data_IF_237486190205
#
_entry.id   IF_237486190205
#
_cell.length_a   1.000
_cell.length_b   1.000
_cell.length_c   1.000
_cell.angle_alpha   90.00
_cell.angle_beta   90.00
_cell.angle_gamma   90.00
#
_symmetry.space_group_name_H-M   'P 1'
#
loop_
_entity.id
_entity.type
_entity.pdbx_description
1 polymer ?
#
# COMPACT_ATOMS: atom_id res chain seq x y z
N UNK A 1 -10.57 -7.95 -20.00
CA UNK A 1 -9.60 -8.71 -20.95
C UNK A 1 -9.68 -10.05 -21.11
N UNK A 2 -9.78 -10.61 -21.94
CA UNK A 2 -9.19 -11.74 -22.39
C UNK A 2 -8.18 -12.40 -21.53
N UNK A 3 -7.76 -13.36 -21.18
CA UNK A 3 -6.21 -13.85 -20.32
C UNK A 3 -6.02 -12.74 -19.29
N UNK A 4 -6.80 -11.74 -18.34
CA UNK A 4 -6.24 -11.01 -17.39
C UNK A 4 -7.07 -11.50 -16.22
N UNK A 5 -6.48 -11.60 -15.22
CA UNK A 5 -7.24 -11.88 -13.85
C UNK A 5 -8.70 -11.18 -13.56
N UNK A 6 -9.79 -11.68 -13.16
CA UNK A 6 -10.46 -11.14 -12.20
C UNK A 6 -10.18 -11.08 -11.11
N UNK A 7 -10.06 -9.47 -10.58
CA UNK A 7 -9.80 -9.74 -9.05
C UNK A 7 -10.78 -9.85 -8.52
N UNK A 8 -10.78 -10.71 -7.35
CA UNK A 8 -12.25 -11.22 -6.19
C UNK A 8 -12.21 -9.96 -5.62
N UNK A 9 -13.81 -9.87 -5.01
CA UNK A 9 -13.67 -8.99 -3.91
C UNK A 9 -13.14 -9.31 -2.82
N UNK A 10 -12.20 -7.96 -2.44
CA UNK A 10 -11.50 -7.94 -1.09
C UNK A 10 -12.42 -7.16 -0.49
N UNK A 11 -12.02 -7.56 1.38
CA UNK A 11 -12.74 -7.17 2.06
C UNK A 11 -11.39 -5.88 2.82
N UNK A 12 -12.10 -4.70 3.36
CA UNK A 12 -10.89 -4.01 4.26
C UNK A 12 -9.81 -4.38 4.84
N UNK A 13 -8.78 -4.27 4.93
CA UNK A 13 -8.11 -4.80 6.24
C UNK A 13 -8.02 -3.87 7.10
N UNK A 14 -8.10 -4.54 8.77
CA UNK A 14 -7.86 -3.25 9.49
C UNK A 14 -6.11 -3.74 10.08
N UNK A 15 -5.68 -2.67 9.94
CA UNK A 15 -4.44 -1.96 9.75
C UNK A 15 -4.11 -2.03 11.53
N UNK A 16 -3.10 -1.66 11.88
CA UNK A 16 -2.46 -1.12 13.06
C UNK A 16 -2.57 0.43 13.18
N UNK A 17 -3.32 0.68 14.25
CA UNK A 17 -3.78 1.97 13.67
C UNK A 17 -2.58 2.79 13.34
N UNK A 18 -1.41 3.08 14.10
CA UNK A 18 -0.12 3.89 13.32
C UNK A 18 0.19 3.95 11.68
N UNK A 19 0.14 2.44 11.71
CA UNK A 19 0.38 1.97 10.23
C UNK A 19 -0.69 2.62 9.14
N UNK A 20 -1.44 2.62 9.55
CA UNK A 20 -2.97 3.33 9.06
C UNK A 20 -3.09 4.61 8.37
N UNK A 21 -2.43 4.71 9.83
CA UNK A 21 -2.20 7.37 10.19
C UNK A 21 -0.82 6.90 8.86
N UNK A 22 0.06 6.18 8.63
CA UNK A 22 1.08 6.31 7.88
C UNK A 22 1.01 5.87 6.36
N UNK A 23 -0.08 4.79 6.13
CA UNK A 23 -0.95 4.54 5.44
C UNK A 23 -1.31 6.27 4.12
N UNK A 24 -2.02 6.65 5.27
CA UNK A 24 -2.78 7.57 4.69
C UNK A 24 -1.74 9.01 4.09
N UNK A 25 -1.28 9.21 5.20
CA UNK A 25 0.19 9.91 5.15
C UNK A 25 0.60 9.41 3.61
N UNK A 26 1.40 8.93 3.28
CA UNK A 26 2.13 8.30 2.04
C UNK A 26 1.99 8.29 1.13
N UNK A 27 0.29 7.77 1.35
CA UNK A 27 -0.45 7.56 -0.31
C UNK A 27 -0.80 9.18 -0.33
N UNK A 28 -1.55 10.03 0.10
CA UNK A 28 -2.06 10.95 -0.06
C UNK A 28 -1.81 11.85 -1.06
N UNK A 29 -0.64 11.94 -1.69
CA UNK A 29 0.22 12.49 -3.26
C UNK A 29 0.12 11.41 -3.99
N UNK A 30 -0.25 10.60 -4.13
CA UNK A 30 0.09 9.36 -5.12
C UNK A 30 -1.16 10.04 -6.17
N UNK A 31 -0.78 10.37 -7.28
CA UNK A 31 -1.85 10.40 -7.86
C UNK A 31 -2.06 9.67 -9.59
N UNK A 32 -3.41 9.36 -9.36
CA UNK A 32 -3.52 8.19 -10.73
C UNK A 32 -4.24 7.05 -10.50
N UNK A 33 -3.92 6.56 -8.76
CA UNK A 33 -4.42 5.72 -8.23
C UNK A 33 -4.74 5.60 -7.41
N UNK A 34 -5.78 4.90 -7.10
CA UNK A 34 -6.29 4.80 -5.34
C UNK A 34 -5.45 3.42 -4.93
N UNK A 35 -5.31 3.16 -3.47
CA UNK A 35 -4.69 2.19 -2.46
C UNK A 35 -5.95 1.67 -1.95
N UNK A 36 -6.38 0.65 -1.65
CA UNK A 36 -7.08 0.21 -0.56
C UNK A 36 -5.98 -0.89 0.47
N UNK A 37 -5.81 -1.13 1.36
CA UNK A 37 -5.12 -1.92 1.92
C UNK A 37 -5.98 -3.13 2.13
N UNK A 38 -6.04 -4.49 1.89
CA UNK A 38 -6.59 -5.64 2.05
C UNK A 38 -5.85 -6.62 2.62
N UNK A 39 -4.40 -6.61 2.92
CA UNK A 39 -3.89 -7.37 4.35
C UNK A 39 -2.48 -6.81 4.67
N UNK A 40 -2.25 -6.93 6.02
CA UNK A 40 -0.99 -6.32 6.49
C UNK A 40 -0.39 -7.53 6.67
N UNK A 41 0.98 -7.81 5.72
CA UNK A 41 1.89 -8.36 5.93
C UNK A 41 2.30 -8.60 7.08
N UNK A 42 3.39 -7.87 7.62
CA UNK A 42 4.62 -7.67 8.54
C UNK A 42 4.51 -6.41 8.50
N UNK A 43 6.01 -6.73 9.49
CA UNK A 43 7.15 -5.55 9.71
C UNK A 43 8.78 -5.96 9.67
N UNK A 44 9.65 -5.35 9.32
CA UNK A 44 10.91 -5.39 9.43
C UNK A 44 11.83 -4.15 10.04
N UNK A 45 12.53 -4.59 11.38
CA UNK A 45 13.08 -3.28 11.86
C UNK A 45 14.40 -3.13 11.16
N UNK A 46 14.40 -1.84 10.75
CA UNK A 46 15.72 -0.73 10.05
C UNK A 46 16.26 0.41 11.11
N UNK A 47 16.87 0.87 10.07
CA UNK A 47 16.97 2.20 10.64
C UNK A 47 15.83 2.87 10.67
N UNK A 48 14.41 2.71 11.31
CA UNK A 48 13.21 2.91 11.18
C UNK A 48 12.52 1.84 10.70
N UNK A 49 11.29 1.74 10.92
CA UNK A 49 10.68 0.15 10.47
C UNK A 49 9.66 0.11 9.24
N UNK A 50 10.01 -0.72 8.43
CA UNK A 50 9.42 -1.16 7.22
C UNK A 50 8.47 -2.11 6.81
N UNK A 51 6.92 -1.42 6.82
CA UNK A 51 5.35 -2.32 7.32
C UNK A 51 5.02 -2.84 5.61
N UNK A 52 4.76 -3.97 5.41
CA UNK A 52 4.74 -4.53 3.99
C UNK A 52 2.86 -5.14 4.12
N UNK A 53 2.09 -4.27 3.33
CA UNK A 53 0.93 -4.39 2.93
C UNK A 53 0.31 -4.78 1.77
N UNK A 54 -0.64 -5.35 1.44
CA UNK A 54 -1.53 -5.65 0.29
C UNK A 54 -2.41 -4.80 0.09
N UNK A 55 -2.04 -4.31 -1.25
CA UNK A 55 -3.19 -3.05 -1.54
C UNK A 55 -4.02 -3.67 -3.11
N UNK A 56 -5.37 -3.57 -2.80
CA UNK A 56 -6.13 -3.05 -4.06
C UNK A 56 -5.51 -1.81 -4.48
N UNK A 57 -5.27 -1.73 -5.92
CA UNK A 57 -4.95 -0.36 -6.62
C UNK A 57 -5.36 -0.66 -7.83
N UNK A 58 -6.28 0.19 -7.57
CA UNK A 58 -7.65 0.56 -8.92
C UNK A 58 -6.91 2.22 -9.33
N UNK A 59 -6.49 1.89 -10.85
CA UNK A 59 -5.29 3.21 -11.59
C UNK A 59 -7.03 3.98 -12.05
N UNK A 60 -6.71 5.35 -11.81
CA UNK A 60 -7.69 6.20 -12.51
C UNK A 60 -7.63 6.33 -13.89
N UNK A 61 -7.67 5.67 -15.04
CA UNK A 61 -7.99 5.77 -16.26
C UNK A 61 -9.43 4.89 -16.52
N UNK A 62 -9.95 4.76 -17.76
CA UNK A 62 -11.13 4.99 -18.11
C UNK A 62 -11.74 3.79 -17.76
N UNK A 63 -11.01 2.67 -17.79
CA UNK A 63 -11.62 1.29 -17.71
C UNK A 63 -11.63 0.79 -16.03
N UNK A 64 -11.25 1.73 -15.46
CA UNK A 64 -10.55 1.73 -13.86
C UNK A 64 -9.80 0.19 -13.46
N UNK A 65 -8.95 0.06 -14.24
CA UNK A 65 -8.13 -1.28 -13.89
C UNK A 65 -7.74 -1.50 -12.90
N UNK A 66 -7.63 -2.39 -12.29
CA UNK A 66 -7.44 -3.09 -11.02
C UNK A 66 -6.06 -4.24 -10.77
N UNK A 67 -5.55 -3.80 -10.05
CA UNK A 67 -4.18 -4.87 -9.55
C UNK A 67 -3.79 -5.22 -8.17
N UNK A 68 -3.56 -6.20 -8.00
CA UNK A 68 -3.19 -6.21 -6.45
C UNK A 68 -1.91 -6.14 -6.20
N UNK A 69 -1.00 -5.28 -5.37
CA UNK A 69 0.47 -4.51 -5.50
C UNK A 69 0.64 -5.06 -3.86
N UNK A 70 2.24 -5.53 -3.88
CA UNK A 70 2.88 -5.64 -2.72
C UNK A 70 3.25 -3.60 -2.81
N UNK A 71 2.98 -3.20 -1.54
CA UNK A 71 3.10 -1.88 -0.94
C UNK A 71 3.79 -1.92 0.34
N UNK A 72 5.80 -1.43 0.25
CA UNK A 72 5.88 -1.20 1.65
C UNK A 72 5.66 0.12 1.75
N UNK A 73 5.52 0.40 3.42
CA UNK A 73 5.98 1.42 3.25
C UNK A 73 7.22 1.69 5.34
N UNK A 74 7.71 3.06 4.70
CA UNK A 74 8.66 3.19 5.33
C UNK A 74 8.32 4.19 6.59
N UNK A 75 8.18 3.80 8.18
CA UNK A 75 7.94 4.23 9.10
C UNK A 75 9.34 5.36 9.45
N UNK A 76 9.54 6.44 9.86
CA UNK A 76 11.03 6.68 10.24
C UNK A 76 11.11 6.68 11.71
N UNK A 77 12.61 6.78 11.80
CA UNK A 77 12.88 6.47 13.18
C UNK A 77 12.85 7.84 14.04
N UNK A 78 11.81 7.73 15.69
CA UNK A 78 12.07 8.63 16.42
C UNK A 78 12.77 9.76 16.30
N UNK A 79 14.13 8.94 16.26
CA UNK A 79 15.68 9.51 16.61
C UNK A 79 16.13 10.51 15.61
N UNK A 80 15.78 10.18 14.40
CA UNK A 80 16.01 10.71 13.05
C UNK A 80 15.22 11.58 12.49
N UNK A 81 13.77 11.87 12.79
CA UNK A 81 12.65 12.25 12.04
C UNK A 81 12.37 11.92 10.87
N UNK A 82 11.57 12.28 10.47
CA UNK A 82 10.98 12.00 8.61
C UNK A 82 8.97 12.04 9.00
N UNK A 83 9.15 11.85 7.59
CA UNK A 83 7.25 11.35 7.19
C UNK A 83 7.63 10.03 6.77
N UNK A 84 6.20 9.48 6.61
CA UNK A 84 5.91 8.41 6.21
C UNK A 84 6.57 7.88 4.89
N UNK A 85 6.91 7.22 4.54
CA UNK A 85 7.01 7.04 2.56
C UNK A 85 6.25 5.57 2.11
N UNK A 86 6.23 5.47 0.85
CA UNK A 86 5.92 4.83 0.00
C UNK A 86 7.26 4.15 -0.52
N UNK A 87 8.45 3.09 -0.11
CA UNK A 87 9.18 2.58 -0.39
C UNK A 87 9.48 2.36 -1.97
N UNK A 88 8.16 1.43 -2.02
CA UNK A 88 8.06 0.71 -3.26
C UNK A 88 6.77 0.01 -3.44
N UNK A 89 5.87 0.16 -4.49
CA UNK A 89 4.62 -0.46 -4.89
C UNK A 89 5.11 -2.13 -6.18
N UNK A 90 5.16 -2.85 -6.15
CA UNK A 90 5.49 -4.10 -6.86
C UNK A 90 4.39 -4.93 -7.15
N UNK A 91 3.55 -4.74 -8.80
CA UNK A 91 2.51 -5.92 -8.82
C UNK A 91 2.62 -7.25 -8.32
N UNK A 92 1.78 -8.06 -7.51
CA UNK A 92 1.70 -9.76 -7.67
C UNK A 92 0.93 -9.65 -8.98
N UNK A 93 1.82 -10.44 -9.93
CA UNK A 93 1.04 -10.77 -11.13
C UNK A 93 1.16 -10.17 -12.32
#
# INVERSE_FOLDING_TARGET
MLGAWEIAKMEESSLPEMVATGFDEATKNIKGAEYRPVLYCGKQVVAGTNHMVICKHTLSDKEGTEHVVAMMLHQPSPMQGGEWEVVSITPIV
#
